data_IF_340632623100
#
_entry.id   IF_340632623100
#
_cell.length_a   1.000
_cell.length_b   1.000
_cell.length_c   1.000
_cell.angle_alpha   90.00
_cell.angle_beta   90.00
_cell.angle_gamma   90.00
#
_symmetry.space_group_name_H-M   'P 1'
#
loop_
_entity.id
_entity.type
_entity.pdbx_description
1 polymer ?
#
# COMPACT_ATOMS: atom_id res chain seq x y z
N UNK A 1 5.57 -20.87 3.18
CA UNK A 1 6.45 -20.03 2.49
C UNK A 1 6.56 -18.71 2.56
N UNK A 2 7.04 -18.35 2.82
CA UNK A 2 7.22 -16.79 2.89
C UNK A 2 7.79 -16.11 1.46
N UNK A 3 7.21 -14.70 1.10
CA UNK A 3 7.80 -14.03 -0.58
C UNK A 3 9.25 -13.65 0.30
N UNK A 4 10.04 -14.02 -1.37
CA UNK A 4 11.33 -13.68 -1.36
C UNK A 4 11.16 -12.21 -1.70
N UNK A 5 12.94 -11.71 -1.45
CA UNK A 5 13.24 -10.35 -2.17
C UNK A 5 13.29 -10.52 -3.59
N UNK A 6 13.10 -11.43 -4.25
CA UNK A 6 13.29 -11.44 -5.64
C UNK A 6 11.61 -11.10 -6.35
N UNK A 7 10.73 -11.63 -5.16
CA UNK A 7 9.19 -10.83 -6.09
C UNK A 7 8.84 -9.90 -5.85
N UNK A 8 9.50 -9.37 -4.55
CA UNK A 8 8.91 -8.12 -4.54
C UNK A 8 9.75 -7.08 -5.21
N UNK A 9 11.21 -7.46 -5.72
CA UNK A 9 12.05 -6.89 -7.24
C UNK A 9 11.29 -7.04 -8.46
N UNK A 10 10.38 -8.51 -8.75
CA UNK A 10 9.61 -8.61 -9.82
C UNK A 10 8.44 -7.85 -9.83
N UNK A 11 7.74 -7.46 -8.20
CA UNK A 11 6.51 -6.53 -8.64
C UNK A 11 7.35 -4.82 -8.79
N UNK A 12 8.04 -4.71 -8.56
CA UNK A 12 8.68 -3.25 -9.14
C UNK A 12 8.97 -3.31 -10.25
N UNK A 13 8.08 -2.18 -11.05
CA UNK A 13 7.97 -1.87 -12.49
C UNK A 13 9.20 -1.41 -13.34
N UNK A 14 9.37 0.50 -12.09
CA UNK A 14 9.86 1.38 -12.26
C UNK A 14 10.89 1.30 -11.46
N UNK A 15 11.97 2.49 -11.13
CA UNK A 15 13.29 2.42 -10.60
C UNK A 15 12.79 2.19 -8.88
N UNK A 16 11.31 2.60 -8.70
CA UNK A 16 11.00 2.29 -7.13
C UNK A 16 10.14 1.67 -6.62
N UNK A 17 9.86 1.17 -6.20
CA UNK A 17 8.49 0.16 -5.36
C UNK A 17 6.73 1.38 -5.70
N UNK A 18 5.80 0.64 -5.90
CA UNK A 18 4.87 1.81 -5.65
C UNK A 18 4.58 2.83 -4.35
N UNK A 19 4.12 3.56 -4.25
CA UNK A 19 3.98 4.19 -3.18
C UNK A 19 3.45 3.36 -1.88
N UNK A 20 2.63 2.80 -2.35
CA UNK A 20 1.51 2.08 -1.13
C UNK A 20 1.62 0.60 -1.49
N UNK A 21 1.67 -0.72 -0.27
CA UNK A 21 1.13 -1.76 -0.27
C UNK A 21 0.42 -2.10 1.34
N UNK A 22 -0.67 -2.84 1.04
CA UNK A 22 -1.49 -3.14 2.43
C UNK A 22 -1.34 -4.63 2.37
N UNK A 23 -0.95 -5.01 3.50
CA UNK A 23 -1.11 -5.83 4.23
C UNK A 23 -0.99 -6.11 5.55
N UNK A 24 -1.61 -7.78 5.91
CA UNK A 24 -2.14 -8.46 7.05
C UNK A 24 -1.09 -8.42 8.03
N UNK A 25 0.31 -8.26 7.77
CA UNK A 25 1.51 -8.47 8.72
C UNK A 25 2.48 -7.72 8.56
N UNK A 26 2.97 -6.82 9.48
CA UNK A 26 4.29 -6.37 9.29
C UNK A 26 5.65 -6.83 8.63
N UNK A 27 5.38 -7.87 8.14
CA UNK A 27 6.27 -8.62 7.14
C UNK A 27 7.85 -9.00 8.11
N UNK A 28 8.84 -9.09 6.83
CA UNK A 28 10.58 -9.85 7.58
C UNK A 28 11.14 -8.45 6.85
N UNK A 29 12.29 -8.03 7.80
CA UNK A 29 13.31 -7.49 7.12
C UNK A 29 14.50 -8.33 6.93
N UNK A 30 14.13 -8.29 5.23
CA UNK A 30 15.62 -9.33 4.85
C UNK A 30 16.68 -8.09 3.99
N UNK A 31 18.12 -8.30 4.35
CA UNK A 31 18.64 -7.89 3.59
C UNK A 31 18.39 -6.03 3.47
N UNK A 32 17.88 -5.26 4.91
CA UNK A 32 17.39 -3.90 4.61
C UNK A 32 16.39 -4.05 4.23
N UNK A 33 15.43 -5.07 3.40
CA UNK A 33 13.56 -4.75 2.50
C UNK A 33 12.95 -5.21 3.39
N UNK A 34 11.92 -4.57 3.57
CA UNK A 34 10.44 -4.98 4.20
C UNK A 34 9.98 -5.64 3.32
N UNK A 35 9.60 -7.32 3.94
CA UNK A 35 8.95 -8.15 3.04
C UNK A 35 7.54 -8.55 3.24
N UNK A 36 6.38 -8.16 2.93
CA UNK A 36 5.46 -9.02 3.72
C UNK A 36 5.30 -10.94 3.60
N UNK A 37 4.52 -10.93 4.50
CA UNK A 37 4.46 -12.76 5.26
C UNK A 37 3.56 -13.26 3.85
N UNK A 38 3.48 -13.98 3.67
CA UNK A 38 1.98 -14.85 3.01
C UNK A 38 2.14 -14.68 1.20
N UNK A 39 1.05 -14.91 0.18
CA UNK A 39 0.97 -14.61 -0.80
C UNK A 39 0.23 -13.26 -1.14
N UNK A 40 0.09 -12.79 -2.21
CA UNK A 40 0.14 -11.47 -2.67
C UNK A 40 -1.78 -11.98 -3.14
N UNK A 41 -2.55 -11.09 -3.02
CA UNK A 41 -3.69 -11.19 -3.71
C UNK A 41 -3.36 -11.69 -5.63
N UNK A 42 -4.17 -12.64 -5.45
CA UNK A 42 -3.94 -13.00 -7.37
C UNK A 42 -2.77 -13.66 -7.19
N UNK A 43 -2.05 -14.38 -6.49
CA UNK A 43 -0.58 -14.97 -6.85
C UNK A 43 -0.88 -16.38 -7.36
N UNK A 44 -0.24 -17.14 -8.20
CA UNK A 44 -0.30 -18.36 -9.03
C UNK A 44 -0.55 -18.98 -7.66
N UNK A 45 -1.36 -19.28 -6.68
CA UNK A 45 -1.19 -20.50 -5.61
C UNK A 45 -1.23 -21.98 -5.88
N UNK A 46 -0.64 -23.11 -5.81
CA UNK A 46 -1.58 -24.40 -5.67
C UNK A 46 -2.53 -24.51 -4.66
N UNK A 47 -3.70 -25.43 -5.26
CA UNK A 47 -4.62 -25.75 -3.74
C UNK A 47 -4.13 -26.45 -3.10
N UNK A 48 -3.06 -26.95 -2.84
CA UNK A 48 -2.44 -27.69 -1.41
C UNK A 48 -1.71 -26.83 -0.64
N UNK A 49 -1.76 -25.66 -1.08
CA UNK A 49 -0.89 -24.57 -0.29
C UNK A 49 -1.82 -24.02 1.14
N UNK A 50 -1.08 -24.00 2.30
CA UNK A 50 -1.78 -23.07 3.27
C UNK A 50 -2.63 -21.81 3.01
N UNK A 51 -3.85 -21.91 3.09
CA UNK A 51 -5.19 -21.54 2.51
C UNK A 51 -4.67 -20.03 3.79
N UNK A 52 -4.64 -20.33 5.25
CA UNK A 52 -3.74 -18.51 6.07
C UNK A 52 -3.17 -17.87 5.41
N UNK A 53 -2.35 -18.80 4.42
CA UNK A 53 -1.28 -17.75 3.75
C UNK A 53 -1.77 -16.76 2.62
N UNK A 54 -3.11 -17.09 2.20
CA UNK A 54 -3.76 -16.21 0.94
C UNK A 54 -4.03 -14.47 0.93
N UNK A 55 -4.00 -14.07 0.08
CA UNK A 55 -4.33 -12.73 0.33
C UNK A 55 -3.85 -12.08 0.88
N UNK A 56 -2.40 -11.92 1.39
CA UNK A 56 -2.11 -11.70 2.65
C UNK A 56 -1.99 -10.09 2.42
N UNK A 57 -1.92 -9.49 0.95
CA UNK A 57 -0.99 -7.98 0.71
C UNK A 57 -1.29 -7.83 -0.33
N UNK A 58 -1.45 -6.72 -0.96
CA UNK A 58 -1.91 -6.39 -2.16
C UNK A 58 -0.57 -5.00 -2.20
N UNK A 59 -0.26 -4.82 -3.66
CA UNK A 59 0.17 -3.35 -3.73
C UNK A 59 -0.60 -2.45 -4.96
N UNK A 60 -0.69 -1.13 -4.52
CA UNK A 60 -1.06 -0.38 -4.58
C UNK A 60 -0.50 0.04 -6.25
N UNK A 61 -1.69 0.57 -7.14
CA UNK A 61 -0.75 1.19 -8.35
C UNK A 61 -0.58 2.31 -8.44
N UNK A 62 -0.11 3.41 -8.92
CA UNK A 62 0.42 4.90 -8.83
C UNK A 62 -0.21 5.29 -9.82
N UNK A 63 -0.82 4.70 -10.72
CA UNK A 63 -1.39 5.27 -11.93
C UNK A 63 -2.61 6.53 -11.60
N UNK A 64 -2.15 7.72 -12.17
CA UNK A 64 -3.08 8.85 -11.65
C UNK A 64 -3.42 8.74 -10.10
N UNK A 65 -2.31 8.48 -9.24
CA UNK A 65 -2.52 9.10 -8.45
C UNK A 65 -2.16 10.44 -7.67
N UNK A 66 -2.86 10.87 -6.80
CA UNK A 66 -2.58 12.22 -6.12
C UNK A 66 -1.87 11.50 -4.74
N UNK A 67 -0.89 12.92 -4.32
CA UNK A 67 -0.18 12.99 -3.66
C UNK A 67 -0.70 11.97 -1.96
N UNK A 68 0.55 11.96 -1.38
CA UNK A 68 0.26 11.20 -0.18
C UNK A 68 0.29 12.24 0.81
N UNK A 69 -1.05 12.71 1.73
CA UNK A 69 -0.87 13.62 1.94
C UNK A 69 -1.00 13.02 3.74
N UNK A 70 -0.10 13.63 4.67
CA UNK A 70 0.33 13.18 5.72
C UNK A 70 -0.44 14.79 6.99
N UNK A 71 -1.15 13.93 7.90
CA UNK A 71 -1.38 15.06 9.10
C UNK A 71 -1.19 14.15 10.42
N UNK A 72 0.06 14.53 10.78
CA UNK A 72 0.46 14.52 12.18
C UNK A 72 -0.57 14.76 13.55
N UNK A 73 -1.25 14.26 14.33
CA UNK A 73 -2.04 14.76 14.92
C UNK A 73 -0.94 14.36 16.60
N UNK A 74 -1.20 15.33 16.89
CA UNK A 74 -1.04 15.19 18.52
C UNK A 74 -2.10 15.37 19.77
N UNK A 75 -2.40 14.26 20.18
CA UNK A 75 -2.88 14.10 21.09
C UNK A 75 -2.50 14.40 22.19
N UNK A 76 -3.15 15.60 23.02
CA UNK A 76 -2.98 16.04 24.35
C UNK A 76 -3.79 16.87 25.37
N UNK A 77 -3.27 16.96 26.86
CA UNK A 77 -4.84 17.62 28.19
C UNK A 77 -4.06 18.72 27.96
N UNK A 78 -4.63 19.58 27.75
CA UNK A 78 -4.49 21.27 28.33
C UNK A 78 -5.19 21.22 29.41
N UNK A 79 -4.69 21.91 29.97
CA UNK A 79 -5.37 22.69 31.43
C UNK A 79 -5.20 23.96 31.46
N UNK A 80 -5.93 24.68 32.14
CA UNK A 80 -5.55 26.05 32.67
C UNK A 80 -5.31 25.99 34.22
N UNK A 81 -3.73 26.62 34.59
CA UNK A 81 -4.27 26.76 35.87
C UNK A 81 -4.75 27.88 37.02
N UNK A 82 -4.76 28.03 38.19
CA UNK A 82 -4.84 29.17 38.84
C UNK A 82 -4.55 30.09 38.04
N UNK A 83 -3.15 30.04 38.61
CA UNK A 83 -1.96 30.96 38.61
C UNK A 83 -1.80 31.30 37.02
N UNK A 84 -2.71 31.29 35.88
CA UNK A 84 -2.92 31.62 34.44
C UNK A 84 -2.12 31.02 33.69
N UNK A 85 -0.97 29.92 34.04
CA UNK A 85 -0.25 29.45 33.09
C UNK A 85 -1.21 27.85 32.30
N UNK A 86 -0.61 27.90 31.36
CA UNK A 86 -1.52 26.19 30.75
C UNK A 86 -0.36 25.46 31.25
N UNK A 87 -0.81 24.28 31.41
CA UNK A 87 -0.44 22.96 31.62
C UNK A 87 -0.62 22.07 30.25
N UNK A 88 0.08 21.25 29.34
CA UNK A 88 -0.11 20.42 28.62
C UNK A 88 0.36 19.20 28.64
N UNK A 89 -0.32 17.72 28.19
CA UNK A 89 -0.21 16.47 28.93
C UNK A 89 -0.07 15.93 27.20
N UNK A 90 1.03 15.57 26.83
CA UNK A 90 1.11 14.83 25.49
C UNK A 90 1.11 13.05 25.86
N UNK A 91 0.43 12.77 24.88
CA UNK A 91 0.22 11.62 25.01
C UNK A 91 0.38 10.74 24.09
N UNK A 92 -0.15 11.07 23.05
CA UNK A 92 0.40 10.48 21.96
C UNK A 92 0.59 11.35 20.31
N UNK A 93 1.52 10.85 19.60
CA UNK A 93 1.24 11.46 18.08
C UNK A 93 0.73 10.67 17.73
N UNK A 94 -0.37 10.44 16.41
CA UNK A 94 -1.04 9.48 15.63
C UNK A 94 -0.94 10.21 13.84
N UNK A 95 -0.80 9.19 13.22
CA UNK A 95 -0.74 9.64 11.89
C UNK A 95 -2.10 9.69 11.19
N UNK A 96 -2.61 10.38 10.73
CA UNK A 96 -3.66 10.53 9.06
C UNK A 96 -2.69 10.45 8.02
N UNK A 97 -2.92 9.46 7.18
CA UNK A 97 -2.52 9.45 5.80
C UNK A 97 -3.50 9.17 5.12
N UNK A 98 -4.01 10.18 3.66
CA UNK A 98 -4.59 10.52 2.74
C UNK A 98 -4.36 10.72 1.31
N UNK A 99 -4.99 9.63 0.49
CA UNK A 99 -4.47 9.92 -0.70
C UNK A 99 -5.66 9.26 -1.96
N UNK A 100 -5.61 9.77 -3.13
CA UNK A 100 -6.95 9.16 -3.65
C UNK A 100 -6.21 9.15 -5.22
N UNK A 101 -7.42 8.25 -5.95
CA UNK A 101 -6.55 8.48 -7.76
C UNK A 101 -7.75 8.75 -8.66
N UNK A 102 -7.87 9.41 -9.35
CA UNK A 102 -8.27 9.93 -10.88
C UNK A 102 -8.64 9.14 -11.79
N UNK A 103 -9.67 8.66 -12.46
CA UNK A 103 -9.66 7.50 -13.62
C UNK A 103 -8.52 6.27 -13.76
N UNK A 104 -8.46 5.82 -12.01
CA UNK A 104 -7.74 4.48 -12.04
C UNK A 104 -8.93 3.30 -12.78
N UNK A 105 -7.61 2.53 -13.44
CA UNK A 105 -8.59 1.11 -13.96
C UNK A 105 -9.02 0.48 -12.67
N UNK A 106 -10.32 -0.46 -12.61
CA UNK A 106 -10.88 -1.22 -11.84
C UNK A 106 -10.31 -2.42 -11.71
N UNK A 107 -9.36 -2.78 -12.36
CA UNK A 107 -8.56 -3.76 -12.21
C UNK A 107 -7.00 -3.88 -12.75
N UNK A 108 -6.38 -4.62 -12.49
CA UNK A 108 -4.39 -4.02 -13.50
C UNK A 108 -4.56 -4.84 -14.31
N UNK A 109 -5.45 -6.14 -14.75
CA UNK A 109 -4.94 -7.11 -16.12
C UNK A 109 -6.52 -7.58 -16.35
N UNK A 110 -6.31 -7.72 -17.27
CA UNK A 110 -7.78 -8.39 -18.53
C UNK A 110 -8.33 -9.77 -18.06
N UNK A 111 -7.91 -10.47 -17.31
CA UNK A 111 -7.37 -11.50 -16.67
C UNK A 111 -6.41 -11.83 -15.35
N UNK A 112 -6.94 -12.75 -14.62
CA UNK A 112 -6.71 -12.84 -12.77
C UNK A 112 -4.60 -12.96 -13.46
N UNK A 113 -4.25 -12.07 -12.65
CA UNK A 113 -2.76 -12.09 -13.19
C UNK A 113 -1.79 -13.01 -12.58
N UNK A 114 -2.01 -14.02 -11.73
CA UNK A 114 -1.39 -15.33 -11.49
C UNK A 114 0.06 -14.78 -11.04
N UNK A 115 -0.17 -13.89 -10.22
CA UNK A 115 1.41 -13.72 -9.95
C UNK A 115 2.59 -14.66 -9.45
N UNK A 116 3.51 -14.72 -10.62
CA UNK A 116 4.55 -16.11 -10.41
C UNK A 116 5.14 -15.77 -8.88
N UNK A 117 5.44 -17.19 -8.03
CA UNK A 117 5.28 -17.24 -6.95
C UNK A 117 6.91 -17.09 -6.39
N UNK A 118 7.92 -17.04 -7.17
CA UNK A 118 9.34 -16.60 -7.42
C UNK A 118 9.87 -15.34 -7.88
N UNK A 119 9.36 -14.71 -9.06
CA UNK A 119 9.60 -13.43 -9.37
C UNK A 119 8.50 -12.16 -9.38
N UNK A 120 7.42 -12.54 -8.66
CA UNK A 120 6.20 -11.89 -8.50
C UNK A 120 5.55 -11.18 -9.71
N UNK A 121 6.13 -11.83 -11.21
CA UNK A 121 5.78 -11.19 -12.17
C UNK A 121 4.47 -12.03 -12.97
N UNK A 122 3.58 -11.72 -13.28
CA UNK A 122 2.48 -11.55 -14.29
C UNK A 122 3.02 -12.35 -15.83
N UNK A 123 2.32 -13.27 -16.15
CA UNK A 123 2.59 -13.93 -17.84
C UNK A 123 1.80 -12.29 -18.34
N UNK A 124 1.22 -11.63 -17.90
CA UNK A 124 0.30 -10.39 -19.07
C UNK A 124 1.59 -9.33 -18.78
N UNK A 125 2.73 -8.76 -18.18
CA UNK A 125 3.49 -7.75 -17.55
C UNK A 125 3.95 -7.19 -18.91
N UNK A 126 3.73 -6.14 -19.28
CA UNK A 126 4.43 -4.87 -20.29
C UNK A 126 3.23 -5.79 -21.47
N UNK A 127 2.24 -6.54 -21.54
CA UNK A 127 1.39 -6.58 -22.26
C UNK A 127 -0.02 -5.69 -22.63
N UNK A 128 0.29 -4.10 -23.70
CA UNK A 128 -0.40 -3.71 -23.28
C UNK A 128 -2.34 -4.03 -23.48
N UNK A 129 -2.29 -4.97 -24.48
CA UNK A 129 -3.79 -5.61 -24.80
C UNK A 129 -4.50 -6.10 -23.32
N UNK A 130 -3.40 -6.42 -22.28
CA UNK A 130 -4.00 -7.20 -21.17
C UNK A 130 -3.73 -6.41 -19.43
N UNK A 131 -2.35 -5.76 -19.75
CA UNK A 131 -2.37 -4.34 -18.50
C UNK A 131 -2.62 -3.59 -18.99
N UNK A 132 -3.86 -3.39 -17.90
CA UNK A 132 -4.63 -2.18 -17.81
C UNK A 132 -3.81 -0.92 -16.57
N UNK A 133 -3.09 -0.80 -15.79
CA UNK A 133 -2.57 -0.26 -14.75
C UNK A 133 -1.27 -0.18 -15.64
N UNK A 134 -0.51 1.02 -15.39
CA UNK A 134 0.84 0.68 -16.31
C UNK A 134 2.55 0.61 -15.75
N UNK A 135 1.47 0.45 -14.20
CA UNK A 135 2.75 -0.34 -13.43
C UNK A 135 2.27 -1.79 -12.45
N UNK A 136 1.06 -2.47 -12.93
CA UNK A 136 0.47 -3.84 -12.70
C UNK A 136 0.15 -3.50 -11.24
N UNK A 137 0.49 -2.47 -10.72
CA UNK A 137 -0.89 -2.48 -9.27
C UNK A 137 -2.00 -2.60 -9.42
N UNK A 138 -2.88 -2.91 -7.71
CA UNK A 138 -3.97 -2.89 -8.10
C UNK A 138 -4.90 -1.81 -8.16
N UNK A 139 -6.33 -2.44 -8.88
CA UNK A 139 -6.84 -1.03 -9.42
C UNK A 139 -8.82 -0.71 -8.38
N UNK A 140 -9.15 0.00 -8.77
CA UNK A 140 -9.67 0.52 -7.65
C UNK A 140 -11.19 -0.91 -7.23
N UNK A 141 -11.55 -1.83 -7.67
CA UNK A 141 -12.05 -2.91 -7.77
C UNK A 141 -10.98 -3.48 -6.36
N UNK A 142 -10.04 -3.80 -6.63
CA UNK A 142 -9.25 -4.35 -5.48
C UNK A 142 -9.20 -3.69 -4.29
N UNK A 143 -8.59 -2.35 -4.45
CA UNK A 143 -9.07 -1.60 -3.46
C UNK A 143 -10.14 -1.51 -2.30
N UNK A 144 -11.69 -1.27 -3.11
CA UNK A 144 -12.77 -2.00 -2.76
C UNK A 144 -12.69 -3.05 -2.13
N UNK A 145 -12.32 -4.45 -2.71
CA UNK A 145 -12.71 -5.30 -2.01
C UNK A 145 -11.79 -5.74 -0.76
N UNK A 146 -10.31 -4.92 -0.84
CA UNK A 146 -9.70 -5.03 0.36
C UNK A 146 -10.27 -4.13 1.57
N UNK A 147 -10.76 -3.09 1.22
CA UNK A 147 -11.53 -2.83 2.38
C UNK A 147 -12.74 -2.99 3.44
N UNK A 148 -13.43 -4.12 2.08
CA UNK A 148 -14.98 -4.82 2.21
C UNK A 148 -14.51 -6.11 2.99
N UNK A 149 -13.16 -6.66 3.05
CA UNK A 149 -12.82 -7.73 3.27
C UNK A 149 -11.95 -7.52 4.61
N UNK A 150 -10.97 -6.97 4.66
CA UNK A 150 -10.42 -5.88 6.15
C UNK A 150 -10.75 -5.32 6.78
N UNK A 151 -11.84 -5.65 8.03
CA UNK A 151 -12.31 -4.79 8.73
C UNK A 151 -11.26 -4.04 9.73
N UNK A 152 -10.68 -5.21 10.02
CA UNK A 152 -9.47 -4.99 11.29
C UNK A 152 -8.57 -3.75 10.21
N UNK A 153 -7.68 -3.15 11.56
CA UNK A 153 -6.13 -2.55 10.86
C UNK A 153 -5.40 -3.54 10.35
N UNK A 154 -4.87 -2.93 9.31
CA UNK A 154 -3.33 -3.99 8.89
C UNK A 154 -2.77 -3.15 8.34
N UNK A 155 -1.47 -3.36 8.08
CA UNK A 155 0.27 -2.62 7.77
C UNK A 155 0.26 -2.25 6.23
N UNK A 156 0.49 -0.78 6.47
CA UNK A 156 1.04 -0.07 5.21
C UNK A 156 2.41 0.25 5.07
N UNK A 157 2.69 -0.09 4.10
CA UNK A 157 4.22 -0.29 3.77
C UNK A 157 4.68 0.73 2.66
N UNK A 158 5.09 1.95 3.12
CA UNK A 158 5.11 3.59 2.81
C UNK A 158 6.46 3.02 1.45
N UNK A 159 6.44 4.15 0.60
CA UNK A 159 7.85 4.31 -0.07
C UNK A 159 7.64 5.49 -0.43
N UNK A 160 8.61 6.37 -0.21
CA UNK A 160 8.36 7.70 -0.53
C UNK A 160 10.11 8.20 0.45
N UNK A 161 10.36 9.44 0.14
CA UNK A 161 11.78 9.92 0.68
C UNK A 161 12.12 10.43 1.92
N UNK A 162 12.38 9.86 2.79
CA UNK A 162 12.14 10.11 4.00
C UNK A 162 13.49 9.31 4.84
N UNK A 163 14.61 9.42 4.08
CA UNK A 163 15.99 9.88 4.57
C UNK A 163 16.84 9.79 5.57
N UNK A 164 15.88 10.58 6.54
CA UNK A 164 15.91 10.76 8.20
C UNK A 164 15.77 9.92 9.10
N UNK A 165 14.91 8.80 8.89
CA UNK A 165 15.02 7.39 9.32
C UNK A 165 16.42 6.50 8.84
N UNK A 166 16.83 6.38 8.38
CA UNK A 166 18.26 6.17 8.40
C UNK A 166 19.39 6.08 8.76
N UNK A 167 19.53 8.00 9.49
CA UNK A 167 20.72 8.26 9.97
C UNK A 167 20.95 9.81 9.36
N UNK A 168 22.20 10.51 9.62
CA UNK A 168 22.67 11.82 9.41
C UNK A 168 24.05 11.52 8.20
N UNK A 169 23.78 10.34 7.56
CA UNK A 169 25.64 9.88 6.82
C UNK A 169 24.97 10.28 5.28
N UNK A 170 25.94 9.99 4.51
CA UNK A 170 25.34 9.80 2.77
C UNK A 170 25.02 8.53 2.77
N UNK A 171 25.27 7.70 3.27
CA UNK A 171 24.27 6.21 3.05
C UNK A 171 22.81 6.63 3.17
N UNK A 172 21.98 7.60 4.50
CA UNK A 172 20.71 7.75 4.47
C UNK A 172 20.22 7.70 2.76
N UNK A 173 20.64 8.52 1.84
CA UNK A 173 19.82 8.30 1.00
C UNK A 173 19.82 7.73 0.24
N UNK A 174 20.45 6.39 0.09
CA UNK A 174 20.45 5.39 -0.68
C UNK A 174 19.22 4.32 -0.86
N UNK A 175 17.77 4.72 0.06
CA UNK A 175 16.81 4.06 0.66
C UNK A 175 15.44 4.24 -0.39
N UNK A 176 15.59 5.19 -1.76
CA UNK A 176 14.36 5.38 -2.15
C UNK A 176 13.92 3.81 -3.10
N UNK A 177 14.78 2.75 -3.34
CA UNK A 177 14.63 1.57 -3.91
C UNK A 177 13.80 0.73 -3.19
N UNK A 178 13.41 0.92 -1.89
CA UNK A 178 12.57 0.28 -0.96
C UNK A 178 11.38 1.28 0.13
N UNK A 179 10.38 0.28 0.48
CA UNK A 179 9.23 0.39 1.43
C UNK A 179 10.26 0.92 2.54
N UNK A 180 10.26 2.25 3.25
CA UNK A 180 11.00 2.87 4.39
C UNK A 180 10.25 3.00 5.41
N UNK A 181 8.85 3.03 5.31
CA UNK A 181 7.97 2.91 6.62
C UNK A 181 7.13 1.73 6.36
N UNK A 182 6.55 1.80 7.77
CA UNK A 182 5.37 0.14 7.64
C UNK A 182 4.92 0.81 8.82
N UNK A 183 3.76 1.10 8.71
CA UNK A 183 2.62 1.54 9.84
C UNK A 183 1.87 0.77 9.90
N UNK A 184 1.00 0.33 11.38
CA UNK A 184 0.02 0.15 11.19
C UNK A 184 -1.60 0.94 11.09
N UNK A 185 -2.28 0.82 10.75
CA UNK A 185 -3.33 1.74 10.20
C UNK A 185 -5.06 0.78 10.02
N UNK A 186 -5.72 1.47 10.24
CA UNK A 186 -7.00 0.88 9.47
C UNK A 186 -7.30 2.07 8.57
N UNK A 187 -8.37 1.68 7.59
CA UNK A 187 -9.32 2.84 6.77
C UNK A 187 -10.45 3.26 7.64
N UNK A 188 -9.98 4.65 7.69
CA UNK A 188 -11.35 5.50 8.54
C UNK A 188 -12.11 6.23 7.25
N UNK A 189 -11.73 6.26 6.04
CA UNK A 189 -13.31 6.73 5.14
C UNK A 189 -12.08 6.36 3.68
N UNK A 190 -13.52 5.67 3.40
CA UNK A 190 -13.20 5.22 1.82
C UNK A 190 -14.72 5.70 1.00
N UNK A 191 -14.06 6.65 -0.42
CA UNK A 191 -15.21 6.74 -0.82
C UNK A 191 -14.70 6.90 -2.72
N UNK A 192 -15.80 6.53 -3.54
CA UNK A 192 -15.27 5.67 -4.90
C UNK A 192 -16.43 6.37 -6.00
N UNK A 193 -16.81 6.56 -7.44
CA UNK A 193 -17.20 6.72 -8.19
C UNK A 193 -16.48 5.94 -9.32
N UNK A 194 -17.60 5.61 -10.14
CA UNK A 194 -17.35 4.90 -11.50
C UNK A 194 -17.59 5.90 -12.22
N UNK A 195 -16.53 6.33 -12.74
CA UNK A 195 -16.47 7.66 -13.79
C UNK A 195 -16.95 7.37 -14.94
N UNK A 196 -15.91 6.56 -15.83
CA UNK A 196 -16.49 6.10 -17.43
C UNK A 196 -15.87 4.43 -17.68
N UNK A 197 -16.60 3.93 -18.71
CA UNK A 197 -16.70 2.57 -19.31
C UNK A 197 -15.44 2.88 -20.08
N UNK A 198 -14.65 1.67 -19.49
CA UNK A 198 -13.73 1.06 -20.80
C UNK A 198 -13.86 0.48 -21.98
N UNK A 199 -15.16 0.80 -22.72
CA UNK A 199 -15.67 -0.38 -23.36
C UNK A 199 -16.00 -1.68 -23.11
N UNK A 200 -15.46 -3.31 -23.62
CA UNK A 200 -15.70 -4.33 -22.89
C UNK A 200 -14.48 -5.09 -21.69
N UNK A 201 -14.00 -4.11 -21.53
CA UNK A 201 -12.90 -4.47 -20.63
C UNK A 201 -13.05 -4.48 -19.30
N UNK A 202 -13.12 -2.80 -18.67
CA UNK A 202 -13.06 -2.29 -17.12
C UNK A 202 -13.25 -0.94 -17.30
N UNK A 203 -13.83 -0.38 -15.95
CA UNK A 203 -14.31 1.12 -15.69
C UNK A 203 -13.12 2.01 -15.12
N UNK A 204 -13.21 3.12 -15.09
CA UNK A 204 -12.50 4.34 -14.55
C UNK A 204 -13.18 4.52 -13.28
N UNK A 205 -12.44 4.76 -12.57
CA UNK A 205 -12.89 4.79 -11.00
C UNK A 205 -12.41 5.73 -10.19
N UNK A 206 -12.79 7.05 -9.68
CA UNK A 206 -12.08 8.17 -8.65
C UNK A 206 -12.45 7.21 -7.40
N UNK A 207 -11.16 7.17 -6.60
CA UNK A 207 -10.98 6.31 -5.40
C UNK A 207 -10.55 7.72 -4.53
N UNK A 208 -10.83 7.52 -3.23
CA UNK A 208 -10.00 8.16 -2.10
C UNK A 208 -10.17 7.27 -0.48
N UNK A 209 -9.19 7.35 -0.55
CA UNK A 209 -8.98 6.43 1.24
C UNK A 209 -8.43 7.30 2.03
N UNK A 210 -8.69 7.29 3.40
CA UNK A 210 -8.30 8.20 4.25
C UNK A 210 -7.64 6.98 5.52
N UNK A 211 -6.60 6.99 5.82
CA UNK A 211 -5.73 5.89 6.96
C UNK A 211 -5.82 6.60 8.34
N UNK A 212 -5.95 6.35 9.15
CA UNK A 212 -5.56 6.17 10.70
C UNK A 212 -4.51 5.00 11.55
N UNK A 213 -3.85 6.03 12.05
CA UNK A 213 -2.71 5.08 12.49
C UNK A 213 -3.53 4.87 14.32
N UNK A 214 -3.28 3.50 14.23
CA UNK A 214 -3.80 2.48 15.66
C UNK A 214 -3.04 3.02 16.81
#
# INVERSE_FOLDING_TARGET
MTNTSQYMLGRKKYQRPQAMLWADNSGTLVNGLYIPNGFEVNADVSAESDESLFDQFMILSDDNRSPLDFSPQRIENRKRMANGRMRSYHIADKLTLSTSWDMLPSRAYSLRPNYDLETGVSDSRGNRSLEYTSDGGAGGVDILNWYENHKGSFWVYLAYDKYSVFGSDDAAYGNLPKYNQVIEMFISDLSYNVVKRGGSTYDFWNISVTLEEV
#
